data_IF_702614350018
#
_entry.id   IF_702614350018
#
_cell.length_a   1.000
_cell.length_b   1.000
_cell.length_c   1.000
_cell.angle_alpha   90.00
_cell.angle_beta   90.00
_cell.angle_gamma   90.00
#
_symmetry.space_group_name_H-M   'P 1'
#
loop_
_entity.id
_entity.type
_entity.pdbx_description
1 polymer ?
#
# COMPACT_ATOMS: atom_id res chain seq x y z
N UNK A 1 90.35 37.45 -2.97
CA UNK A 1 88.72 37.90 -2.84
C UNK A 1 88.20 36.48 -3.35
N UNK A 2 87.17 36.40 -2.62
CA UNK A 2 86.47 35.26 -3.42
C UNK A 2 85.22 34.95 -3.08
N UNK A 3 83.95 35.69 -3.23
CA UNK A 3 82.59 35.92 -2.60
C UNK A 3 82.11 34.47 -3.62
N UNK A 4 81.50 33.67 -2.13
CA UNK A 4 80.64 32.63 -2.27
C UNK A 4 79.12 33.23 -2.11
N UNK A 5 78.34 32.93 -3.54
CA UNK A 5 77.00 32.56 -3.33
C UNK A 5 76.18 31.49 -3.06
N UNK A 6 75.84 31.78 -1.71
CA UNK A 6 74.76 30.42 -1.50
C UNK A 6 73.43 30.66 -2.33
N UNK A 7 73.02 29.74 -3.17
CA UNK A 7 71.62 29.63 -3.40
C UNK A 7 70.61 28.58 -1.98
N UNK A 8 69.82 29.19 -1.35
CA UNK A 8 68.82 28.29 -0.26
C UNK A 8 68.00 27.75 -1.20
N UNK A 9 67.50 26.62 -1.26
CA UNK A 9 66.62 25.85 -2.23
C UNK A 9 65.86 25.88 -1.63
N UNK A 10 64.57 26.68 -2.09
CA UNK A 10 63.00 26.56 -0.58
C UNK A 10 62.26 25.63 -1.40
N UNK A 11 62.62 24.22 -0.56
CA UNK A 11 61.63 23.51 -0.94
C UNK A 11 59.53 23.43 -0.63
N UNK A 12 59.11 23.98 -1.35
CA UNK A 12 57.57 24.13 -1.20
C UNK A 12 56.72 23.41 -0.68
N UNK A 13 56.88 21.67 -0.03
CA UNK A 13 55.81 21.00 0.29
C UNK A 13 54.39 21.32 0.18
N UNK A 14 53.37 21.09 -0.99
CA UNK A 14 51.57 20.96 -0.74
C UNK A 14 51.94 19.88 -0.29
N UNK A 15 50.88 20.28 1.06
CA UNK A 15 50.24 18.96 1.54
C UNK A 15 48.82 18.96 0.56
N UNK A 16 48.68 18.25 -0.26
CA UNK A 16 47.37 18.20 -0.92
C UNK A 16 46.80 17.51 0.06
N UNK A 17 45.25 17.98 1.13
CA UNK A 17 44.77 16.81 1.83
C UNK A 17 43.57 16.81 0.81
N UNK A 18 43.64 15.61 0.29
CA UNK A 18 42.54 14.80 0.09
C UNK A 18 41.53 14.44 0.70
N UNK A 19 40.09 15.70 0.70
CA UNK A 19 38.94 15.25 1.14
C UNK A 19 38.51 13.99 0.95
N UNK A 20 38.65 12.87 1.19
CA UNK A 20 37.65 11.80 1.21
C UNK A 20 36.05 12.01 1.15
N UNK A 21 35.48 12.50 0.38
CA UNK A 21 33.97 12.28 0.62
C UNK A 21 33.70 10.77 0.69
N UNK A 22 33.47 10.30 2.11
CA UNK A 22 33.10 8.92 2.05
C UNK A 22 31.45 9.61 1.91
N UNK A 23 30.80 9.18 1.17
CA UNK A 23 29.67 8.96 0.83
C UNK A 23 28.81 7.75 1.62
N UNK A 24 28.27 8.67 2.72
CA UNK A 24 27.56 7.51 3.04
C UNK A 24 26.03 7.16 2.39
N UNK A 25 26.04 6.15 1.69
CA UNK A 25 25.43 5.60 1.25
C UNK A 25 24.47 5.01 2.29
N UNK A 26 23.23 5.65 3.04
CA UNK A 26 22.52 5.44 3.56
C UNK A 26 21.52 4.28 3.12
N UNK A 27 21.26 3.04 3.39
CA UNK A 27 20.33 1.57 2.77
C UNK A 27 19.39 2.52 3.15
N UNK A 28 18.54 2.91 3.15
CA UNK A 28 16.86 3.13 3.21
C UNK A 28 16.38 1.61 3.55
N UNK A 29 16.15 1.68 4.79
CA UNK A 29 15.73 0.43 5.29
C UNK A 29 14.56 -0.11 4.76
N UNK A 30 14.27 -1.30 4.52
CA UNK A 30 12.70 -1.71 3.60
C UNK A 30 11.70 -1.66 4.54
N UNK A 31 10.78 -1.19 4.05
CA UNK A 31 9.50 -0.82 4.73
C UNK A 31 8.07 -1.56 4.43
N UNK A 32 7.74 -1.82 5.69
CA UNK A 32 6.79 -3.01 5.73
C UNK A 32 4.96 -2.75 5.08
N UNK A 33 5.05 -2.80 4.11
CA UNK A 33 2.98 -2.57 4.02
C UNK A 33 2.22 -4.03 4.20
N UNK A 34 1.45 -3.56 5.13
CA UNK A 34 0.25 -4.80 5.52
C UNK A 34 -0.81 -3.91 4.37
N UNK A 35 -0.80 -5.23 3.86
CA UNK A 35 -2.06 -4.97 2.48
C UNK A 35 -3.11 -6.20 3.17
N UNK A 36 -3.71 -5.80 4.29
CA UNK A 36 -5.24 -6.17 4.69
C UNK A 36 -6.35 -6.47 4.10
N UNK A 37 -6.83 -7.41 3.72
CA UNK A 37 -8.20 -7.34 2.88
C UNK A 37 -9.00 -8.67 2.79
N UNK A 38 -9.41 -8.99 1.89
CA UNK A 38 -10.45 -10.08 1.74
C UNK A 38 -9.69 -10.92 -0.08
N UNK A 39 -10.46 -12.13 -0.53
CA UNK A 39 -10.04 -12.42 -1.60
C UNK A 39 -8.99 -11.41 -2.60
N UNK A 40 -9.25 -10.35 -2.92
CA UNK A 40 -8.24 -9.55 -3.81
C UNK A 40 -7.21 -8.70 -3.26
N UNK A 41 -7.21 -9.10 -1.80
CA UNK A 41 -5.56 -9.15 -1.33
C UNK A 41 -5.20 -10.51 -1.08
N UNK A 42 -5.86 -11.62 -1.38
CA UNK A 42 -4.82 -12.89 -0.96
C UNK A 42 -4.90 -13.04 -2.31
N UNK A 43 -5.29 -12.42 -3.18
CA UNK A 43 -4.52 -13.58 -4.48
C UNK A 43 -5.50 -14.61 -5.27
N UNK A 44 -7.19 -14.93 -4.73
CA UNK A 44 -7.72 -15.85 -5.14
C UNK A 44 -7.57 -16.23 -6.75
N UNK A 45 -7.88 -17.39 -7.02
CA UNK A 45 -7.68 -18.23 -7.85
C UNK A 45 -5.87 -18.15 -8.77
N UNK A 46 -5.34 -17.44 -8.02
CA UNK A 46 -4.09 -16.63 -8.87
C UNK A 46 -2.91 -17.44 -8.48
N UNK A 47 -1.67 -17.81 -9.10
CA UNK A 47 -0.71 -18.11 -8.73
C UNK A 47 -0.23 -17.15 -7.57
N UNK A 48 0.46 -17.31 -6.51
CA UNK A 48 1.38 -16.25 -5.75
C UNK A 48 1.56 -14.53 -6.19
N UNK A 49 2.86 -15.19 -7.17
CA UNK A 49 3.26 -13.96 -7.96
C UNK A 49 2.60 -12.89 -8.85
N UNK A 50 1.63 -14.02 -9.15
CA UNK A 50 0.47 -13.08 -10.12
C UNK A 50 -0.85 -11.98 -9.01
N UNK A 51 -0.49 -12.48 -7.72
CA UNK A 51 -1.23 -11.87 -7.12
C UNK A 51 -1.10 -10.76 -6.42
N UNK A 52 -2.09 -9.86 -6.35
CA UNK A 52 -1.94 -8.11 -5.90
C UNK A 52 -0.68 -7.85 -5.04
N UNK A 53 -0.90 -8.72 -3.94
CA UNK A 53 0.74 -8.28 -3.00
C UNK A 53 1.97 -8.27 -3.52
N UNK A 54 2.17 -9.39 -4.89
CA UNK A 54 3.25 -9.78 -5.29
C UNK A 54 3.77 -8.66 -6.03
N UNK A 55 2.65 -8.28 -7.13
CA UNK A 55 2.31 -7.58 -8.49
C UNK A 55 2.63 -5.92 -7.79
N UNK A 56 2.31 -5.67 -6.46
CA UNK A 56 3.02 -4.13 -6.09
C UNK A 56 3.92 -4.34 -5.31
N UNK A 57 4.45 -5.21 -4.80
CA UNK A 57 6.01 -5.28 -3.95
C UNK A 57 7.24 -5.23 -5.34
N UNK A 58 6.74 -6.05 -6.37
CA UNK A 58 7.54 -6.23 -7.64
C UNK A 58 7.99 -4.75 -8.18
N UNK A 59 6.37 -4.11 -8.41
CA UNK A 59 6.41 -3.03 -8.97
C UNK A 59 6.98 -1.97 -8.61
N UNK A 60 6.78 -1.44 -6.90
CA UNK A 60 7.38 -0.18 -6.18
C UNK A 60 8.81 -0.54 -6.35
N UNK A 61 9.44 -2.24 -6.14
CA UNK A 61 10.66 -2.26 -5.89
C UNK A 61 12.13 -2.03 -7.28
N UNK A 62 10.63 -2.41 -8.00
CA UNK A 62 11.44 -2.07 -10.04
C UNK A 62 11.83 -0.58 -10.04
N UNK A 63 10.73 0.01 -9.24
CA UNK A 63 10.97 1.35 -9.59
C UNK A 63 11.85 2.50 -8.08
N UNK A 64 12.38 1.43 -7.64
CA UNK A 64 13.42 1.58 -6.57
C UNK A 64 12.99 2.13 -4.91
N UNK A 65 11.91 1.47 -4.51
CA UNK A 65 11.52 2.15 -3.28
C UNK A 65 11.73 0.29 -2.74
N UNK A 66 12.41 -0.03 -2.25
CA UNK A 66 12.64 -0.95 -1.12
C UNK A 66 11.48 -1.26 -0.10
N UNK A 67 10.21 -1.85 -1.01
CA UNK A 67 9.15 -2.54 0.16
C UNK A 67 9.51 -3.76 0.01
N UNK A 68 8.51 -4.74 1.33
CA UNK A 68 8.14 -5.67 1.99
C UNK A 68 6.78 -5.96 1.68
N UNK A 69 5.50 -6.15 1.10
CA UNK A 69 4.46 -6.13 1.53
C UNK A 69 4.17 -7.53 1.76
N UNK A 70 3.22 -7.63 3.26
CA UNK A 70 2.62 -8.25 3.84
C UNK A 70 1.29 -8.56 3.67
N UNK A 71 1.13 -9.85 2.71
CA UNK A 71 -0.25 -10.11 2.24
C UNK A 71 -1.02 -10.60 3.47
N UNK A 72 -1.89 -9.80 4.10
CA UNK A 72 -2.96 -10.71 5.16
C UNK A 72 -4.33 -9.95 4.30
N UNK A 73 -4.98 -10.77 3.28
CA UNK A 73 -6.07 -11.04 2.52
C UNK A 73 -6.62 -12.28 3.29
N UNK A 74 -7.92 -12.85 3.05
CA UNK A 74 -8.46 -13.74 3.75
C UNK A 74 -9.58 -13.99 2.89
N UNK A 75 -9.39 -15.16 1.89
CA UNK A 75 -11.02 -14.90 0.64
C UNK A 75 -12.35 -14.92 1.72
N UNK A 76 -13.08 -14.59 0.85
CA UNK A 76 -14.59 -14.80 1.55
C UNK A 76 -14.99 -14.02 2.63
N UNK A 77 -13.39 -13.29 3.44
CA UNK A 77 -13.88 -12.60 4.56
C UNK A 77 -14.82 -11.29 3.91
N UNK A 78 -15.57 -11.21 5.19
CA UNK A 78 -16.49 -9.60 5.53
C UNK A 78 -16.19 -8.65 6.19
N UNK A 79 -16.78 -7.37 6.51
CA UNK A 79 -15.84 -6.58 7.37
C UNK A 79 -15.89 -6.75 8.55
N UNK A 80 -16.73 -7.99 9.21
CA UNK A 80 -16.66 -8.67 10.89
C UNK A 80 -15.39 -9.53 10.57
N UNK A 81 -15.72 -10.21 9.71
CA UNK A 81 -14.07 -11.17 9.52
C UNK A 81 -13.03 -10.31 9.69
N UNK A 82 -12.60 -9.31 8.97
CA UNK A 82 -11.61 -8.27 9.01
C UNK A 82 -11.53 -8.23 10.39
N UNK A 83 -12.19 -7.50 10.82
CA UNK A 83 -12.21 -6.76 12.44
C UNK A 83 -11.73 -7.65 13.91
N UNK A 84 -12.53 -8.68 13.47
CA UNK A 84 -12.18 -10.47 13.94
C UNK A 84 -10.67 -10.21 14.63
N UNK A 85 -10.10 -10.55 13.10
CA UNK A 85 -8.82 -10.62 12.90
C UNK A 85 -7.36 -9.37 12.65
N UNK A 86 -8.30 -8.52 12.98
CA UNK A 86 -6.98 -7.15 12.63
C UNK A 86 -5.96 -6.96 13.55
N UNK A 87 -6.18 -7.14 14.66
CA UNK A 87 -5.34 -7.47 15.78
C UNK A 87 -4.22 -8.42 15.38
N UNK A 88 -4.43 -9.83 15.38
CA UNK A 88 -3.70 -10.38 14.57
C UNK A 88 -2.20 -10.20 13.54
N UNK A 89 -3.28 -9.38 12.60
CA UNK A 89 -2.67 -9.19 11.27
C UNK A 89 -1.56 -8.23 11.94
N UNK A 90 -1.48 -7.25 12.70
CA UNK A 90 -1.00 -5.91 13.37
C UNK A 90 0.34 -6.86 13.85
N UNK A 91 0.21 -8.16 14.18
CA UNK A 91 1.63 -8.44 15.16
C UNK A 91 3.05 -8.75 13.91
N UNK A 92 2.39 -8.23 12.83
CA UNK A 92 3.96 -7.93 11.81
C UNK A 92 4.83 -6.93 11.47
N UNK A 93 4.06 -5.98 12.69
CA UNK A 93 4.66 -4.65 12.82
C UNK A 93 5.03 -3.81 11.75
N UNK A 94 4.22 -3.67 10.88
CA UNK A 94 3.77 -2.88 9.28
C UNK A 94 4.40 -1.14 9.95
N UNK A 95 4.91 -0.36 8.98
CA UNK A 95 5.50 0.45 8.71
C UNK A 95 3.93 1.33 8.01
N UNK A 96 2.76 1.25 7.28
CA UNK A 96 1.77 1.52 6.36
C UNK A 96 1.09 0.33 5.96
N UNK A 97 0.16 0.69 6.55
CA UNK A 97 -1.24 0.05 6.26
C UNK A 97 -1.73 0.41 5.10
N UNK A 98 -2.59 -1.10 3.68
CA UNK A 98 -3.43 -0.85 3.06
C UNK A 98 -4.63 -1.46 3.54
N UNK A 99 -5.77 -0.87 4.10
CA UNK A 99 -6.86 -1.42 4.09
C UNK A 99 -7.97 -1.41 3.21
N UNK A 100 -8.48 -3.26 2.70
CA UNK A 100 -9.43 -3.10 1.36
C UNK A 100 -10.33 -4.33 2.02
N UNK A 101 -11.75 -3.99 2.47
CA UNK A 101 -12.72 -5.05 2.77
C UNK A 101 -13.92 -4.32 2.58
N UNK A 102 -15.02 -5.11 2.47
CA UNK A 102 -16.54 -5.09 2.26
C UNK A 102 -17.02 -5.34 1.09
N UNK A 103 -16.12 -5.68 0.10
CA UNK A 103 -16.36 -6.52 -1.12
C UNK A 103 -17.81 -7.54 -0.75
N UNK A 104 -17.42 -8.43 0.37
CA UNK A 104 -18.37 -9.42 0.58
C UNK A 104 -19.33 -9.22 1.42
N UNK A 105 -19.06 -8.25 1.92
CA UNK A 105 -20.57 -7.45 2.96
C UNK A 105 -21.98 -6.84 1.81
N UNK A 106 -21.23 -6.29 0.84
CA UNK A 106 -22.31 -5.77 -0.62
C UNK A 106 -22.73 -7.08 -1.70
N UNK A 107 -21.82 -7.69 -1.64
CA UNK A 107 -22.13 -9.29 -2.06
C UNK A 107 -23.12 -10.57 -1.47
N UNK A 108 -23.17 -10.09 -0.35
CA UNK A 108 -24.53 -10.67 0.76
C UNK A 108 -25.20 -10.19 1.10
N UNK A 109 -25.35 -8.80 0.71
CA UNK A 109 -26.30 -7.91 0.87
C UNK A 109 -26.90 -7.72 2.18
N UNK A 110 -25.38 -7.40 2.84
CA UNK A 110 -24.98 -7.04 4.54
C UNK A 110 -25.61 -5.01 4.56
N UNK A 111 -26.63 -4.70 5.71
CA UNK A 111 -26.79 -3.81 6.02
C UNK A 111 -25.65 -2.96 5.71
N UNK A 112 -25.60 -1.74 4.32
CA UNK A 112 -24.25 -0.95 4.68
C UNK A 112 -23.95 0.04 6.13
N UNK A 113 -25.12 -0.02 6.91
CA UNK A 113 -24.74 0.60 8.39
C UNK A 113 -23.51 -0.19 8.74
N UNK A 114 -23.97 -1.58 8.80
CA UNK A 114 -23.42 -2.70 9.93
C UNK A 114 -21.76 -2.73 9.22
N UNK A 115 -21.44 -2.67 7.63
CA UNK A 115 -20.19 -2.24 7.21
C UNK A 115 -19.37 -1.13 7.91
N UNK A 116 -20.52 -0.30 7.57
CA UNK A 116 -19.91 1.29 8.17
C UNK A 116 -19.15 1.12 9.60
N UNK A 117 -20.10 0.89 10.65
CA UNK A 117 -19.79 0.11 11.54
C UNK A 117 -18.13 -0.71 12.17
N UNK A 118 -18.24 -1.21 11.18
CA UNK A 118 -17.26 -2.67 11.43
C UNK A 118 -15.88 -1.95 10.52
N UNK A 119 -15.92 -1.41 9.88
CA UNK A 119 -14.88 -0.36 9.41
C UNK A 119 -14.29 0.76 10.10
N UNK A 120 -15.47 1.31 10.48
CA UNK A 120 -15.11 2.56 11.50
C UNK A 120 -14.34 1.87 13.14
N UNK A 121 -14.66 0.66 13.70
CA UNK A 121 -13.91 0.17 14.48
C UNK A 121 -12.68 -0.36 14.22
N UNK A 122 -12.48 -1.20 12.88
CA UNK A 122 -11.12 -1.41 12.30
C UNK A 122 -10.11 -0.04 11.83
N UNK A 123 -10.42 0.77 11.27
CA UNK A 123 -9.82 1.91 11.17
C UNK A 123 -9.18 2.78 12.69
N UNK A 124 -10.39 2.71 13.45
CA UNK A 124 -10.29 3.02 15.09
C UNK A 124 -8.90 2.31 15.57
N UNK A 125 -8.59 1.74 15.12
CA UNK A 125 -7.66 -0.40 16.05
C UNK A 125 -6.36 0.42 15.08
N UNK A 126 -6.45 0.45 13.66
CA UNK A 126 -5.37 1.34 12.94
C UNK A 126 -4.67 2.38 12.75
N UNK A 127 -5.30 3.57 13.67
CA UNK A 127 -5.05 4.73 13.95
C UNK A 127 -4.67 4.56 15.27
N UNK A 128 -4.63 4.00 16.22
CA UNK A 128 -4.19 3.80 17.81
C UNK A 128 -2.66 3.35 17.50
N UNK A 129 -1.81 2.56 16.21
CA UNK A 129 -1.10 2.08 15.83
C UNK A 129 -0.09 3.61 15.64
N UNK A 130 -0.61 4.53 15.24
CA UNK A 130 0.19 5.81 14.56
C UNK A 130 0.41 5.59 12.75
N UNK A 131 0.76 4.35 12.31
CA UNK A 131 1.40 4.42 11.09
C UNK A 131 0.02 4.83 9.77
N UNK A 132 0.57 5.48 8.85
CA UNK A 132 -0.13 6.19 7.58
C UNK A 132 -1.09 5.17 7.16
N UNK A 133 -2.34 4.98 6.72
CA UNK A 133 -3.19 4.29 6.42
C UNK A 133 -3.80 4.78 4.94
N UNK A 134 -3.86 3.73 3.46
CA UNK A 134 -4.28 3.54 2.72
C UNK A 134 -5.83 2.97 2.92
N UNK A 135 -7.10 3.87 2.90
CA UNK A 135 -8.09 2.92 2.68
C UNK A 135 -8.50 2.88 0.89
N UNK A 136 -8.73 1.68 0.62
CA UNK A 136 -9.24 1.41 -0.69
C UNK A 136 -10.91 1.10 -0.43
N UNK A 137 -11.55 2.18 -1.20
CA UNK A 137 -13.28 2.22 -0.79
C UNK A 137 -13.76 1.03 -2.36
N UNK A 138 -14.80 0.31 -1.84
CA UNK A 138 -15.47 -0.61 -2.71
C UNK A 138 -17.09 -0.23 -3.15
N UNK A 139 -17.57 -0.49 -4.36
CA UNK A 139 -18.67 0.14 -4.85
C UNK A 139 -19.62 -1.33 -5.19
N UNK A 140 -20.45 -1.35 -4.80
CA UNK A 140 -21.54 -2.46 -5.03
C UNK A 140 -21.92 -2.76 -6.20
N UNK A 141 -21.80 -4.30 -6.45
CA UNK A 141 -22.23 -4.67 -7.72
C UNK A 141 -23.99 -4.05 -8.32
N UNK A 142 -24.24 -3.81 -9.67
CA UNK A 142 -25.03 -3.28 -9.63
C UNK A 142 -26.58 -3.71 -9.60
N UNK A 143 -26.62 -5.15 -9.36
CA UNK A 143 -27.46 -6.21 -9.69
C UNK A 143 -28.18 -5.78 -7.76
N UNK A 144 -27.43 -5.55 -6.66
CA UNK A 144 -27.81 -4.74 -5.40
C UNK A 144 -28.76 -4.30 -5.34
N UNK A 145 -29.37 -3.14 -6.67
CA UNK A 145 -30.15 -2.25 -6.58
C UNK A 145 -29.31 -0.31 -6.09
N UNK A 146 -30.17 0.22 -6.80
CA UNK A 146 -29.63 1.54 -7.01
C UNK A 146 -29.25 2.06 -5.23
N UNK A 147 -30.45 1.87 -4.76
CA UNK A 147 -30.48 2.31 -3.42
C UNK A 147 -29.12 1.96 -2.39
N UNK A 148 -29.48 1.04 -2.19
CA UNK A 148 -28.22 0.06 -1.55
C UNK A 148 -26.86 0.62 -1.93
N UNK A 149 -26.40 0.44 -3.36
CA UNK A 149 -25.26 0.95 -3.77
C UNK A 149 -25.01 2.38 -3.12
N UNK A 150 -26.07 3.12 -3.21
CA UNK A 150 -25.42 4.62 -3.20
C UNK A 150 -25.39 4.67 -1.24
N UNK A 151 -26.25 3.57 -0.93
CA UNK A 151 -25.70 3.74 0.84
C UNK A 151 -24.32 3.47 0.75
N UNK A 152 -24.47 2.19 0.28
CA UNK A 152 -22.92 1.48 0.14
C UNK A 152 -21.69 2.12 -0.22
N UNK A 153 -21.59 3.04 -0.99
CA UNK A 153 -20.22 3.58 -1.83
C UNK A 153 -20.37 5.20 -0.53
N UNK A 154 -21.35 5.49 -0.03
CA UNK A 154 -21.42 6.42 1.30
C UNK A 154 -20.15 6.08 2.26
N UNK A 155 -20.86 4.81 2.45
CA UNK A 155 -20.02 4.60 3.66
C UNK A 155 -18.17 4.66 3.89
N UNK A 156 -17.94 4.46 2.24
CA UNK A 156 -16.48 4.52 2.76
C UNK A 156 -16.03 6.25 2.21
N UNK A 157 -16.81 6.93 1.60
CA UNK A 157 -16.66 8.44 1.89
C UNK A 157 -16.79 9.38 2.59
N UNK A 158 -17.78 8.82 3.72
CA UNK A 158 -17.85 9.57 4.90
C UNK A 158 -16.24 8.83 6.01
N UNK A 159 -16.35 7.11 5.60
CA UNK A 159 -15.29 6.92 6.63
C UNK A 159 -14.31 7.33 6.09
N UNK A 160 -13.33 7.47 5.32
CA UNK A 160 -12.27 8.52 4.58
C UNK A 160 -11.82 9.92 5.01
N UNK A 161 -13.52 10.52 5.04
CA UNK A 161 -13.43 11.94 5.64
C UNK A 161 -13.29 11.76 7.05
N UNK A 162 -14.60 11.24 7.71
CA UNK A 162 -13.89 11.40 9.39
C UNK A 162 -12.73 10.97 9.75
N UNK A 163 -11.41 9.99 9.37
CA UNK A 163 -10.30 9.26 9.51
C UNK A 163 -9.01 10.07 9.03
N UNK A 164 -9.03 11.08 8.33
CA UNK A 164 -8.06 11.99 7.89
C UNK A 164 -7.28 10.93 7.19
N UNK A 165 -7.40 9.37 6.18
CA UNK A 165 -6.89 8.29 5.69
C UNK A 165 -6.32 9.04 4.40
N UNK A 166 -5.03 8.19 3.44
CA UNK A 166 -5.51 8.63 2.43
C UNK A 166 -6.24 7.35 1.53
N UNK A 167 -6.99 8.20 0.76
CA UNK A 167 -8.27 7.81 -0.05
C UNK A 167 -8.19 6.89 -1.25
N UNK A 168 -8.78 5.64 -1.22
CA UNK A 168 -8.39 5.28 -3.25
C UNK A 168 -10.46 4.88 -3.54
N UNK A 169 -10.87 5.47 -4.26
CA UNK A 169 -12.21 5.54 -4.05
C UNK A 169 -12.53 4.08 -4.31
N UNK A 170 -11.83 3.59 -5.59
CA UNK A 170 -12.68 1.94 -5.99
C UNK A 170 -11.57 1.26 -5.93
N UNK A 171 -11.66 -0.24 -5.33
CA UNK A 171 -10.20 -0.31 -5.36
C UNK A 171 -10.64 -1.62 -6.95
N UNK A 172 -11.16 -1.76 -7.34
CA UNK A 172 -11.50 -2.37 -8.90
C UNK A 172 -11.81 -1.37 -10.19
N UNK A 173 -10.89 -0.29 -10.00
CA UNK A 173 -11.63 0.71 -10.63
C UNK A 173 -10.67 0.47 -12.26
N UNK A 174 -11.70 0.04 -13.28
CA UNK A 174 -11.59 -0.19 -14.88
C UNK A 174 -11.35 -1.52 -14.34
N UNK A 175 -11.46 -2.68 -13.81
CA UNK A 175 -11.29 -3.43 -13.59
C UNK A 175 -12.97 -4.34 -13.73
N UNK A 176 -13.41 -3.94 -13.06
CA UNK A 176 -14.74 -4.43 -12.70
C UNK A 176 -15.74 -4.46 -13.44
N UNK A 177 -16.32 -5.51 -14.07
CA UNK A 177 -17.68 -5.98 -15.07
C UNK A 177 -16.79 -5.80 -16.45
N UNK A 178 -15.27 -6.07 -16.42
CA UNK A 178 -14.31 -6.15 -17.46
C UNK A 178 -14.10 -7.78 -18.31
N UNK A 179 -14.86 -8.51 -18.79
CA UNK A 179 -14.91 -10.03 -18.99
C UNK A 179 -13.18 -10.31 -18.74
N UNK A 180 -12.52 -9.77 -19.90
CA UNK A 180 -11.06 -10.06 -20.04
C UNK A 180 -9.99 -9.57 -19.13
N UNK A 181 -10.43 -9.14 -18.03
CA UNK A 181 -9.68 -8.58 -16.87
C UNK A 181 -9.48 -9.03 -15.91
N UNK A 182 -11.12 -10.29 -15.53
CA UNK A 182 -11.84 -10.82 -14.28
C UNK A 182 -11.59 -12.35 -14.67
N UNK A 183 -11.30 -12.99 -13.75
CA UNK A 183 -11.74 -14.50 -13.81
C UNK A 183 -13.18 -15.25 -14.57
N UNK A 184 -13.03 -15.95 -14.87
CA UNK A 184 -14.55 -17.23 -14.90
C UNK A 184 -15.52 -16.46 -14.40
N UNK A 185 -15.21 -16.39 -12.61
CA UNK A 185 -16.30 -15.94 -11.87
C UNK A 185 -16.78 -14.77 -12.13
N UNK A 186 -16.37 -13.98 -13.43
CA UNK A 186 -16.18 -12.36 -13.22
C UNK A 186 -16.56 -11.30 -12.01
N UNK A 187 -15.90 -12.06 -10.87
CA UNK A 187 -15.92 -10.64 -9.88
C UNK A 187 -14.07 -11.23 -9.23
N UNK A 188 -13.35 -11.65 -9.51
CA UNK A 188 -12.28 -11.77 -9.25
C UNK A 188 -11.07 -11.46 -10.68
N UNK A 189 -10.59 -10.21 -10.55
CA UNK A 189 -9.54 -9.54 -11.08
C UNK A 189 -8.67 -11.42 -11.69
N UNK A 190 -8.33 -10.98 -13.05
CA UNK A 190 -7.53 -12.09 -13.34
C UNK A 190 -5.71 -11.56 -13.35
N UNK A 191 -4.69 -12.44 -13.81
CA UNK A 191 -3.13 -11.54 -13.94
C UNK A 191 -3.30 -10.30 -14.59
N UNK A 192 -4.21 -9.46 -15.65
CA UNK A 192 -4.04 -8.63 -16.45
C UNK A 192 -4.64 -7.40 -15.49
N UNK A 193 -5.72 -7.85 -14.92
CA UNK A 193 -6.48 -7.26 -14.01
C UNK A 193 -6.05 -6.85 -12.60
N UNK A 194 -5.33 -7.93 -12.04
CA UNK A 194 -4.58 -7.51 -11.09
C UNK A 194 -3.15 -6.16 -11.26
N UNK A 195 -3.06 -6.41 -12.35
CA UNK A 195 -1.89 -5.46 -12.58
C UNK A 195 -2.31 -4.28 -13.07
N UNK A 196 -3.39 -3.89 -13.61
CA UNK A 196 -4.26 -2.91 -13.83
C UNK A 196 -4.37 -2.21 -12.73
N UNK A 197 -5.17 -2.70 -11.51
CA UNK A 197 -5.07 -2.36 -9.77
C UNK A 197 -3.59 -2.13 -9.72
N UNK A 198 -2.78 -2.85 -9.29
CA UNK A 198 -1.04 -2.31 -9.39
C UNK A 198 -0.89 -0.70 -9.85
N UNK A 199 -1.30 -0.56 -11.13
CA UNK A 199 -0.79 0.18 -11.83
C UNK A 199 -1.61 2.14 -10.81
N UNK A 200 -2.62 1.60 -11.17
CA UNK A 200 -3.47 2.70 -10.87
C UNK A 200 -3.62 2.97 -8.94
N UNK A 201 -3.03 1.91 -8.12
CA UNK A 201 -3.30 2.10 -6.27
C UNK A 201 -1.97 2.96 -6.36
N UNK A 202 -0.90 2.23 -6.89
CA UNK A 202 1.07 2.40 -7.02
C UNK A 202 1.13 3.89 -6.42
N UNK A 203 0.32 4.69 -7.38
CA UNK A 203 0.79 6.48 -6.82
C UNK A 203 0.47 6.44 -5.35
N UNK A 204 -0.86 6.45 -5.14
CA UNK A 204 -1.27 6.28 -3.53
C UNK A 204 -0.16 5.96 -2.73
N UNK A 205 -0.03 4.30 -3.18
CA UNK A 205 0.74 3.73 -2.36
C UNK A 205 1.73 4.20 -1.68
N UNK A 206 2.68 4.81 -2.98
CA UNK A 206 3.94 5.92 -2.62
C UNK A 206 3.69 7.12 -2.23
N UNK A 207 2.61 8.00 -2.03
CA UNK A 207 1.86 8.94 -1.15
C UNK A 207 2.16 8.43 -0.01
N UNK A 208 1.26 7.15 0.57
CA UNK A 208 1.58 6.48 1.78
C UNK A 208 2.90 6.40 2.70
N UNK A 209 3.62 5.82 1.15
CA UNK A 209 5.08 5.32 1.83
C UNK A 209 5.76 7.00 2.26
N UNK A 210 5.80 7.90 1.90
CA UNK A 210 6.16 9.31 2.28
C UNK A 210 5.43 9.70 3.70
N UNK A 211 4.63 9.58 4.35
CA UNK A 211 4.29 9.83 5.62
C UNK A 211 4.71 8.74 6.68
N UNK A 212 5.30 7.81 6.09
CA UNK A 212 5.91 6.77 7.37
C UNK A 212 7.12 7.86 7.82
N UNK A 213 7.23 7.60 9.73
CA UNK A 213 8.31 8.24 10.15
C UNK A 213 9.17 7.55 10.42
N UNK A 214 10.68 8.13 10.15
CA UNK A 214 11.78 7.59 9.88
C UNK A 214 12.27 6.83 11.31
#
# INVERSE_FOLDING_TARGET
>A
MCRKNCHKFLIFCVFILGSSLIAVTGHARELKLLAFGDSLIAGYGLPKKDGFSDQLEATLNHAGIRLKVINAGVSGDTSAGGLSRIDWALGANPDAILLELGANDSLRGIDPAITKMNLQKILTKLQKIGVPILFAGMIAPPNMGKEYGLEFERVYLELAEANEVIFYRFFLEGVAGVPELNQEDGIHPNKEGVLKIVKKIAPFVIELLKRVKP
#
